data_IF_965243672256
#
_entry.id   IF_965243672256
#
_cell.length_a   1.000
_cell.length_b   1.000
_cell.length_c   1.000
_cell.angle_alpha   90.00
_cell.angle_beta   90.00
_cell.angle_gamma   90.00
#
_symmetry.space_group_name_H-M   'P 1'
#
loop_
_entity.id
_entity.type
_entity.pdbx_description
1 polymer ?
#
# COMPACT_ATOMS: atom_id res chain seq x y z
N UNK A 1 -6.31 40.39 -14.16
CA UNK A 1 -7.71 39.67 -13.22
C UNK A 1 -6.89 39.22 -11.73
N UNK A 2 -5.82 38.41 -11.39
CA UNK A 2 -5.48 37.90 -10.08
C UNK A 2 -4.33 39.21 -9.66
N UNK A 3 -3.00 39.70 -10.25
CA UNK A 3 -2.70 40.36 -10.07
C UNK A 3 -3.26 41.73 -10.37
N UNK A 4 -3.89 42.34 -11.13
CA UNK A 4 -4.51 43.63 -10.73
C UNK A 4 -5.46 43.46 -9.14
N UNK A 5 -6.32 42.97 -8.78
CA UNK A 5 -6.36 42.67 -7.81
C UNK A 5 -5.75 42.62 -6.18
N UNK A 6 -4.46 41.55 -6.59
CA UNK A 6 -3.54 42.21 -5.81
C UNK A 6 -3.48 43.63 -5.11
N UNK A 7 -3.08 44.44 -6.69
CA UNK A 7 -2.76 45.46 -6.09
C UNK A 7 -3.50 46.74 -5.74
N UNK A 8 -4.99 46.23 -5.49
CA UNK A 8 -6.01 47.21 -4.78
C UNK A 8 -5.86 46.94 -3.53
N UNK A 9 -5.62 46.08 -2.95
CA UNK A 9 -5.40 45.86 -1.36
C UNK A 9 -4.31 46.67 -0.80
N UNK A 10 -4.84 47.19 0.45
CA UNK A 10 -3.08 47.34 1.74
C UNK A 10 -2.24 46.38 1.76
N UNK A 11 -1.14 46.70 1.97
CA UNK A 11 -0.39 45.70 2.78
C UNK A 11 -1.31 45.02 3.85
N UNK A 12 -1.65 44.80 4.96
CA UNK A 12 -2.26 44.33 5.69
C UNK A 12 -3.52 44.16 5.39
N UNK A 13 -4.08 43.66 4.30
CA UNK A 13 -5.48 43.49 3.49
C UNK A 13 -5.16 41.93 2.72
N UNK A 14 -3.79 42.11 2.05
CA UNK A 14 -3.08 41.13 1.13
C UNK A 14 -2.12 40.11 2.45
N UNK A 15 -1.84 40.75 3.79
CA UNK A 15 -1.25 39.72 4.80
C UNK A 15 -2.49 38.78 5.31
N UNK A 16 -3.69 39.51 5.26
CA UNK A 16 -4.97 38.95 6.43
C UNK A 16 -5.10 37.48 5.29
N UNK A 17 -5.87 38.72 3.82
CA UNK A 17 -5.98 37.46 2.42
C UNK A 17 -5.26 36.07 2.59
N UNK A 18 -3.84 36.77 2.13
CA UNK A 18 -2.50 35.56 2.30
C UNK A 18 -2.75 34.46 3.56
N UNK A 19 -2.75 35.11 4.80
CA UNK A 19 -3.00 34.11 5.99
C UNK A 19 -4.34 33.03 6.06
N UNK A 20 -5.41 33.47 5.21
CA UNK A 20 -6.81 33.29 5.63
C UNK A 20 -6.67 31.79 4.42
N UNK A 21 -6.07 32.32 3.60
CA UNK A 21 -5.78 31.41 1.93
C UNK A 21 -4.98 29.99 2.34
N UNK A 22 -4.21 30.76 3.09
CA UNK A 22 -2.65 29.68 3.66
C UNK A 22 -3.65 28.50 4.55
N UNK A 23 -4.41 29.41 5.19
CA UNK A 23 -5.12 28.23 6.98
C UNK A 23 -6.41 27.47 5.77
N UNK A 24 -7.06 28.12 4.75
CA UNK A 24 -8.24 27.34 4.26
C UNK A 24 -7.32 26.32 3.57
N UNK A 25 -6.31 26.35 3.01
CA UNK A 25 -5.57 25.12 1.81
C UNK A 25 -5.11 24.10 3.34
N UNK A 26 -4.18 24.37 4.06
CA UNK A 26 -3.72 23.61 5.20
C UNK A 26 -5.10 22.72 5.70
N UNK A 27 -6.11 23.42 6.17
CA UNK A 27 -7.79 22.85 6.49
C UNK A 27 -7.91 22.02 5.60
N UNK A 28 -8.26 21.96 3.85
CA UNK A 28 -8.11 21.41 2.88
C UNK A 28 -7.18 20.32 2.79
N UNK A 29 -6.03 20.17 3.27
CA UNK A 29 -5.00 19.26 2.63
C UNK A 29 -5.19 18.16 4.02
N UNK A 30 -5.68 18.70 5.31
CA UNK A 30 -6.13 17.74 6.37
C UNK A 30 -7.25 17.18 6.73
N UNK A 31 -8.01 17.96 5.90
CA UNK A 31 -9.06 17.22 5.50
C UNK A 31 -9.35 15.84 4.48
N UNK A 32 -8.39 16.22 3.48
CA UNK A 32 -7.85 15.30 2.58
C UNK A 32 -7.36 13.91 3.24
N UNK A 33 -6.42 14.22 3.88
CA UNK A 33 -5.03 13.00 4.10
C UNK A 33 -6.49 12.51 5.07
N UNK A 34 -6.87 12.80 6.18
CA UNK A 34 -7.50 12.03 7.32
C UNK A 34 -9.36 11.27 6.39
N UNK A 35 -9.58 11.82 5.02
CA UNK A 35 -10.51 10.79 4.12
C UNK A 35 -9.83 9.83 3.99
N UNK A 36 -8.77 10.11 3.24
CA UNK A 36 -7.62 9.31 2.85
C UNK A 36 -7.41 7.79 3.75
N UNK A 37 -6.80 8.19 4.94
CA UNK A 37 -6.94 7.45 6.05
C UNK A 37 -7.79 6.51 6.20
N UNK A 38 -9.10 6.96 6.50
CA UNK A 38 -10.42 6.11 6.83
C UNK A 38 -10.73 5.17 5.66
N UNK A 39 -10.34 5.93 4.42
CA UNK A 39 -10.48 5.46 2.75
C UNK A 39 -9.73 3.93 2.96
N UNK A 40 -8.57 3.74 3.23
CA UNK A 40 -7.09 2.79 3.27
C UNK A 40 -7.94 1.64 3.93
N UNK A 41 -8.34 1.82 4.94
CA UNK A 41 -9.15 0.12 5.75
C UNK A 41 -7.81 -0.19 6.35
N UNK A 42 -7.19 0.30 7.17
CA UNK A 42 -6.25 -0.32 7.70
C UNK A 42 -7.09 -1.11 8.76
N UNK A 43 -6.08 -2.18 9.21
CA UNK A 43 -6.67 -2.79 10.53
C UNK A 43 -6.16 -2.26 11.64
N UNK A 44 -5.21 -1.65 11.75
CA UNK A 44 -5.08 -0.64 13.07
C UNK A 44 -4.29 0.18 12.52
N UNK A 45 -4.19 1.53 13.33
CA UNK A 45 -3.03 2.60 12.74
C UNK A 45 -1.83 2.24 13.24
N UNK A 46 -1.17 2.21 12.21
CA UNK A 46 0.37 1.98 12.61
C UNK A 46 1.37 2.90 12.12
N UNK A 47 2.56 3.44 12.91
CA UNK A 47 3.65 4.15 12.23
C UNK A 47 4.85 3.78 12.02
N UNK A 48 6.07 4.29 10.91
CA UNK A 48 7.40 3.52 10.79
C UNK A 48 7.78 4.30 11.86
N UNK A 49 7.41 5.69 12.47
CA UNK A 49 8.34 5.74 14.07
C UNK A 49 7.93 4.60 15.01
N UNK A 50 9.53 4.21 15.35
CA UNK A 50 9.40 3.31 16.40
C UNK A 50 9.21 1.35 15.56
N UNK A 51 8.98 1.67 14.67
CA UNK A 51 9.28 0.04 14.06
C UNK A 51 10.66 -0.43 13.93
N UNK A 52 11.03 -1.41 14.19
CA UNK A 52 12.33 -2.19 14.21
C UNK A 52 13.09 -2.88 13.14
N UNK A 53 13.76 -2.40 12.64
CA UNK A 53 14.27 -2.46 11.85
C UNK A 53 15.54 -3.79 11.65
N UNK A 54 15.83 -3.65 12.29
CA UNK A 54 16.74 -4.63 12.65
C UNK A 54 16.73 -6.55 12.06
N UNK A 55 15.62 -6.76 11.90
CA UNK A 55 14.52 -7.81 11.71
C UNK A 55 14.53 -7.77 9.97
N UNK A 56 15.06 -6.60 9.16
CA UNK A 56 14.47 -6.73 8.02
C UNK A 56 16.13 -6.36 7.01
N UNK A 57 16.55 -7.40 5.99
CA UNK A 57 17.07 -7.38 5.53
C UNK A 57 16.66 -7.14 4.14
N UNK A 58 17.26 -5.77 3.85
CA UNK A 58 16.95 -4.81 2.45
C UNK A 58 17.91 -5.77 1.27
N UNK A 59 17.82 -5.41 0.26
CA UNK A 59 18.38 -5.36 -1.28
C UNK A 59 19.28 -4.41 -0.87
N UNK A 60 20.83 -4.87 -1.64
CA UNK A 60 21.72 -3.89 -1.78
C UNK A 60 22.18 -2.42 -2.02
N UNK A 61 21.02 -2.31 -2.74
CA UNK A 61 20.81 -0.57 -3.83
C UNK A 61 19.44 0.02 -3.02
N UNK A 62 19.22 -0.64 -2.28
CA UNK A 62 17.73 -0.54 -1.25
C UNK A 62 17.93 -0.10 0.23
N UNK A 63 17.54 1.04 0.83
CA UNK A 63 17.42 1.01 2.36
C UNK A 63 16.29 1.92 2.60
N UNK A 64 16.55 2.06 4.45
CA UNK A 64 15.52 2.20 5.28
C UNK A 64 14.89 3.52 4.50
N UNK A 65 16.08 4.60 4.50
CA UNK A 65 15.70 6.13 4.07
C UNK A 65 14.75 6.32 2.83
N UNK A 66 15.30 5.55 2.02
CA UNK A 66 14.31 5.50 0.54
C UNK A 66 13.03 4.42 0.81
N UNK A 67 13.10 3.69 1.21
CA UNK A 67 11.69 3.50 2.09
C UNK A 67 10.97 4.35 2.59
N UNK A 68 11.58 4.81 3.54
CA UNK A 68 10.76 5.61 4.32
C UNK A 68 10.04 7.17 3.56
N UNK A 69 11.01 7.29 2.60
CA UNK A 69 10.95 8.59 2.06
C UNK A 69 9.59 8.28 0.86
N UNK A 70 8.99 6.78 0.74
CA UNK A 70 7.77 6.51 -0.19
C UNK A 70 8.31 6.65 -1.64
N UNK A 71 9.46 7.07 -2.16
CA UNK A 71 9.90 7.66 -3.84
C UNK A 71 9.10 6.58 -4.50
N UNK A 72 8.97 5.08 -3.88
CA UNK A 72 8.98 3.91 -4.80
C UNK A 72 8.00 3.89 -5.32
N UNK A 73 6.59 4.77 -4.47
CA UNK A 73 5.44 5.15 -5.03
C UNK A 73 5.46 5.98 -6.19
N UNK A 74 6.41 6.90 -6.30
CA UNK A 74 6.11 7.88 -7.21
C UNK A 74 6.65 6.93 -8.77
N UNK A 75 7.44 5.93 -8.71
CA UNK A 75 8.44 5.46 -9.49
C UNK A 75 7.36 3.92 -9.91
N UNK A 76 6.21 3.80 -9.40
CA UNK A 76 5.19 2.48 -9.74
C UNK A 76 6.17 1.32 -9.28
N UNK A 77 6.97 1.28 -8.29
CA UNK A 77 7.85 -0.25 -8.23
C UNK A 77 7.66 -0.81 -6.82
N UNK A 78 7.34 -2.35 -6.82
CA UNK A 78 6.65 -2.77 -5.89
C UNK A 78 7.67 -2.80 -4.73
N UNK A 79 6.98 -3.73 -3.51
CA UNK A 79 7.48 -4.10 -2.52
C UNK A 79 6.80 -5.73 -2.08
N UNK A 80 7.76 -6.65 -1.98
CA UNK A 80 7.52 -7.42 -0.93
C UNK A 80 7.81 -7.99 -0.06
N UNK A 81 6.90 -8.04 1.19
CA UNK A 81 7.72 -7.74 2.31
C UNK A 81 7.60 -9.65 2.55
N UNK A 82 8.69 -10.20 2.57
CA UNK A 82 8.48 -11.94 2.40
C UNK A 82 9.24 -12.42 4.00
N UNK A 83 8.54 -13.52 5.07
CA UNK A 83 9.50 -14.33 5.89
C UNK A 83 8.34 -14.68 6.83
N UNK A 84 8.93 -15.00 7.89
CA UNK A 84 7.78 -16.08 8.87
C UNK A 84 7.00 -15.11 9.72
N UNK A 85 5.66 -15.91 10.33
CA UNK A 85 4.62 -15.64 10.74
C UNK A 85 4.77 -14.39 12.34
N UNK A 86 4.55 -13.37 12.65
CA UNK A 86 4.82 -12.32 13.70
C UNK A 86 6.20 -11.49 13.80
N UNK A 87 6.95 -11.99 12.12
CA UNK A 87 8.09 -10.77 12.14
C UNK A 87 8.20 -9.18 11.81
N UNK A 88 7.07 -8.90 11.61
CA UNK A 88 6.13 -7.41 11.20
C UNK A 88 5.69 -6.74 10.08
N UNK A 89 5.43 -8.03 9.06
CA UNK A 89 5.45 -7.40 7.83
C UNK A 89 4.06 -6.95 7.22
N UNK A 90 3.08 -7.41 8.12
CA UNK A 90 1.25 -6.47 7.89
C UNK A 90 1.69 -5.22 8.96
N UNK A 91 2.98 -4.73 9.75
CA UNK A 91 3.01 -3.88 10.86
C UNK A 91 3.39 -3.16 9.41
N UNK A 92 4.52 -3.29 8.84
CA UNK A 92 5.24 -2.20 7.45
C UNK A 92 4.30 -2.16 6.76
N UNK A 93 4.04 -3.05 6.62
CA UNK A 93 2.51 -2.42 5.06
C UNK A 93 1.99 -1.18 5.32
N UNK A 94 0.94 -2.03 6.67
CA UNK A 94 0.02 -1.06 7.59
C UNK A 94 0.71 0.38 7.48
N UNK A 95 1.98 0.51 8.02
CA UNK A 95 2.50 1.48 8.32
C UNK A 95 2.79 2.57 7.10
N UNK A 96 3.57 1.71 5.96
CA UNK A 96 3.74 2.77 4.86
C UNK A 96 2.40 3.26 4.19
N UNK A 97 1.53 2.43 4.02
CA UNK A 97 0.16 2.65 3.34
C UNK A 97 -0.42 4.05 4.45
N UNK A 98 -0.20 4.25 5.49
CA UNK A 98 -0.93 5.00 6.85
C UNK A 98 0.29 6.35 6.23
N UNK A 99 1.53 6.45 5.75
CA UNK A 99 2.54 7.36 5.88
C UNK A 99 2.00 7.82 4.40
N UNK A 100 1.65 7.11 3.68
CA UNK A 100 1.19 7.83 2.29
C UNK A 100 0.11 8.66 1.91
N UNK A 101 -1.02 8.20 2.90
CA UNK A 101 -1.90 8.86 3.27
C UNK A 101 -1.83 10.08 3.79
N UNK A 102 -0.81 10.07 4.75
CA UNK A 102 -0.54 11.37 5.83
C UNK A 102 0.57 12.72 4.41
N UNK A 103 1.22 12.16 3.42
CA UNK A 103 1.38 12.64 2.57
C UNK A 103 0.16 13.39 1.60
N UNK A 104 -0.55 12.89 1.49
CA UNK A 104 -1.93 12.93 0.52
C UNK A 104 -2.19 11.78 -0.32
N UNK A 105 -1.37 10.90 -0.65
CA UNK A 105 -1.29 9.86 -1.55
C UNK A 105 -2.29 8.70 -1.26
N UNK A 106 -3.27 8.58 -1.71
CA UNK A 106 -4.44 7.84 -1.83
C UNK A 106 -3.96 6.41 -2.12
N UNK A 107 -4.07 5.60 -0.67
CA UNK A 107 -3.19 4.28 -0.78
C UNK A 107 -4.84 3.10 -0.18
N UNK A 108 -4.43 1.97 -0.37
CA UNK A 108 -5.58 1.48 0.26
C UNK A 108 -5.00 -0.05 0.94
N UNK A 109 -5.52 -0.62 1.73
CA UNK A 109 -5.03 -2.13 2.26
C UNK A 109 -5.91 -3.01 2.11
N UNK A 110 -5.80 -3.93 1.97
CA UNK A 110 -6.50 -5.45 1.60
C UNK A 110 -5.76 -6.66 2.26
N UNK A 111 -6.46 -7.55 2.91
CA UNK A 111 -6.18 -8.86 3.05
C UNK A 111 -6.06 -9.97 1.64
N UNK A 112 -5.66 -10.46 1.45
CA UNK A 112 -5.67 -11.14 -0.13
C UNK A 112 -7.28 -11.83 -0.12
N UNK A 113 -7.69 -12.55 1.14
CA UNK A 113 -9.13 -12.98 1.29
C UNK A 113 -10.15 -11.66 0.61
N UNK A 114 -10.12 -10.60 1.57
CA UNK A 114 -11.09 -9.66 1.89
C UNK A 114 -10.97 -9.21 0.12
N UNK A 115 -10.25 -9.06 -0.48
CA UNK A 115 -9.81 -8.81 -2.06
C UNK A 115 -10.62 -9.65 -2.55
N UNK A 116 -10.43 -10.73 -2.60
CA UNK A 116 -10.73 -11.56 -3.60
C UNK A 116 -12.25 -11.87 -3.25
N UNK A 117 -12.95 -11.63 -2.12
CA UNK A 117 -14.39 -11.68 -1.70
C UNK A 117 -14.98 -10.35 -2.16
N UNK A 118 -14.62 -9.28 -1.76
CA UNK A 118 -15.23 -8.23 -2.70
C UNK A 118 -15.01 -8.52 -4.00
N UNK A 119 -13.96 -8.94 -4.71
CA UNK A 119 -13.97 -8.51 -6.37
C UNK A 119 -14.64 -9.66 -6.74
N UNK A 120 -14.95 -10.82 -6.33
CA UNK A 120 -16.22 -12.04 -6.77
C UNK A 120 -17.36 -11.20 -6.65
N UNK A 121 -18.06 -10.50 -5.43
CA UNK A 121 -19.07 -10.29 -4.97
C UNK A 121 -19.45 -9.07 -6.17
N UNK A 122 -18.87 -8.41 -6.18
CA UNK A 122 -18.18 -6.97 -7.31
C UNK A 122 -18.92 -8.08 -8.96
N UNK A 123 -18.40 -9.08 -9.19
CA UNK A 123 -18.52 -9.54 -10.34
C UNK A 123 -19.86 -10.24 -10.27
N UNK A 124 -20.52 -11.03 -9.44
CA UNK A 124 -22.11 -11.70 -9.41
C UNK A 124 -22.91 -10.41 -9.11
N UNK A 125 -22.35 -9.27 -9.16
CA UNK A 125 -23.34 -8.12 -8.96
C UNK A 125 -23.25 -7.35 -10.51
N UNK A 126 -22.34 -7.83 -11.06
CA UNK A 126 -21.96 -7.25 -12.56
C UNK A 126 -21.31 -6.03 -12.33
N UNK A 127 -20.37 -5.74 -11.71
CA UNK A 127 -19.90 -4.24 -11.29
C UNK A 127 -17.87 -4.58 -10.81
N UNK A 128 -17.95 -5.51 -11.60
CA UNK A 128 -16.30 -6.19 -11.17
C UNK A 128 -15.28 -5.08 -12.18
N UNK A 129 -15.65 -4.31 -12.92
CA UNK A 129 -14.76 -2.86 -13.87
C UNK A 129 -14.93 -2.01 -12.67
N UNK A 130 -16.18 -1.36 -12.55
CA UNK A 130 -16.12 -0.69 -11.39
C UNK A 130 -15.39 -0.72 -10.08
N UNK A 131 -15.51 -1.52 -9.59
CA UNK A 131 -14.41 -2.22 -8.37
C UNK A 131 -12.97 -2.22 -8.76
N UNK A 132 -12.65 -2.65 -10.01
CA UNK A 132 -10.85 -2.30 -10.12
C UNK A 132 -10.66 -1.22 -10.45
N UNK A 133 -11.73 -0.08 -11.21
CA UNK A 133 -11.61 1.28 -11.55
C UNK A 133 -11.29 2.32 -10.11
N UNK A 134 -11.58 1.56 -8.74
CA UNK A 134 -11.84 2.07 -7.73
C UNK A 134 -10.80 1.43 -6.81
N UNK A 135 -10.28 0.42 -7.30
CA UNK A 135 -8.89 0.05 -6.63
C UNK A 135 -7.75 0.84 -7.60
N UNK A 136 -7.65 0.67 -8.45
CA UNK A 136 -7.00 1.59 -9.49
C UNK A 136 -6.86 2.84 -8.89
N UNK A 137 -7.68 3.87 -8.61
CA UNK A 137 -7.29 4.76 -7.94
C UNK A 137 -6.62 5.23 -6.79
N UNK A 138 -5.78 4.22 -6.33
CA UNK A 138 -5.05 4.39 -5.49
C UNK A 138 -3.66 3.99 -5.88
N UNK A 139 -2.65 5.21 -5.57
CA UNK A 139 -1.42 5.38 -6.01
C UNK A 139 -0.58 3.98 -5.40
N UNK A 140 -0.95 3.73 -4.26
CA UNK A 140 -0.49 2.09 -3.32
C UNK A 140 -1.58 1.32 -2.86
N UNK A 141 -1.54 0.46 -3.17
CA UNK A 141 -2.20 -0.79 -2.95
C UNK A 141 -1.43 -1.88 -2.12
N UNK A 142 -1.68 -2.26 -0.56
CA UNK A 142 -1.47 -3.04 0.17
C UNK A 142 -2.29 -4.35 -0.08
N UNK A 143 -1.34 -5.51 -0.35
CA UNK A 143 -2.59 -6.78 -0.34
C UNK A 143 -1.79 -7.75 0.87
N UNK A 144 -1.91 -8.13 1.85
CA UNK A 144 -1.53 -8.83 3.00
C UNK A 144 -2.16 -10.42 3.14
N UNK A 145 -0.87 -10.82 3.41
CA UNK A 145 -1.55 -12.78 3.50
C UNK A 145 -1.29 -12.94 2.28
N UNK A 146 -0.70 -13.09 1.30
CA UNK A 146 -0.56 -13.67 0.45
C UNK A 146 -0.21 -15.38 0.65
N UNK A 147 -0.84 -16.35 0.01
CA UNK A 147 -0.75 -17.69 -0.32
C UNK A 147 -0.87 -18.16 1.56
N UNK A 148 -1.44 -17.43 2.49
CA UNK A 148 -1.74 -17.83 3.89
C UNK A 148 -3.43 -18.55 3.64
N UNK A 149 -4.34 -18.52 3.19
CA UNK A 149 -5.50 -19.20 3.04
C UNK A 149 -5.39 -19.76 1.52
N UNK A 150 -5.66 -20.75 1.41
CA UNK A 150 -5.97 -21.73 0.13
C UNK A 150 -7.80 -20.32 -0.73
N UNK A 151 -7.15 -20.22 -2.08
CA UNK A 151 -7.41 -19.57 -3.09
C UNK A 151 -8.06 -20.30 -4.12
N UNK A 152 -9.75 -20.32 -4.48
CA UNK A 152 -9.68 -21.44 -5.98
C UNK A 152 -9.16 -20.41 -7.32
N UNK A 153 -9.03 -21.15 -8.21
CA UNK A 153 -9.18 -20.61 -10.01
C UNK A 153 -9.50 -19.74 -9.83
N UNK A 154 -10.69 -19.17 -9.74
CA UNK A 154 -11.82 -17.70 -9.89
C UNK A 154 -10.86 -16.66 -9.44
N UNK A 155 -11.06 -16.88 -7.92
CA UNK A 155 -10.34 -15.90 -6.81
C UNK A 155 -8.73 -15.55 -7.21
N UNK A 156 -8.04 -16.60 -7.49
CA UNK A 156 -6.54 -16.40 -8.28
C UNK A 156 -6.55 -15.37 -9.44
N UNK A 157 -7.45 -15.84 -10.83
CA UNK A 157 -7.66 -14.70 -11.97
C UNK A 157 -8.21 -13.70 -11.05
N UNK A 158 -9.25 -12.96 -10.42
CA UNK A 158 -8.97 -11.82 -9.99
C UNK A 158 -8.43 -10.93 -9.33
N UNK A 159 -7.58 -12.16 -8.45
CA UNK A 159 -6.22 -11.43 -7.75
C UNK A 159 -5.29 -10.80 -9.32
N UNK A 160 -5.19 -11.88 -9.83
CA UNK A 160 -3.85 -11.68 -10.83
C UNK A 160 -4.85 -10.21 -11.68
N UNK A 161 -6.10 -9.88 -12.08
CA UNK A 161 -5.83 -8.81 -12.45
C UNK A 161 -5.62 -7.26 -12.07
N UNK A 162 -5.54 -7.33 -10.57
CA UNK A 162 -5.58 -6.30 -9.98
C UNK A 162 -4.05 -5.98 -9.90
N UNK A 163 -2.64 -7.17 -10.02
CA UNK A 163 -1.64 -7.31 -9.95
C UNK A 163 -1.18 -6.66 -11.52
N UNK A 164 -1.99 -7.42 -12.42
CA UNK A 164 -1.81 -7.08 -14.20
C UNK A 164 -2.04 -5.66 -14.60
N UNK A 165 -3.48 -5.09 -13.50
CA UNK A 165 -3.64 -3.85 -13.95
C UNK A 165 -2.21 -2.51 -12.80
N UNK A 166 -2.41 -3.07 -12.13
CA UNK A 166 -1.42 -2.57 -11.43
C UNK A 166 0.50 -2.00 -11.82
N UNK A 167 0.99 -2.68 -12.77
CA UNK A 167 2.08 -2.84 -13.35
C UNK A 167 2.48 -1.80 -13.97
N UNK A 168 3.64 -1.12 -13.78
CA UNK A 168 4.21 0.33 -14.40
C UNK A 168 3.65 1.47 -14.01
N UNK A 169 2.23 1.43 -13.42
CA UNK A 169 1.08 1.92 -12.99
C UNK A 169 1.11 2.75 -11.87
N UNK A 170 1.06 1.67 -10.72
CA UNK A 170 0.90 2.24 -8.73
C UNK A 170 1.88 1.14 -8.85
N UNK A 171 2.07 1.16 -7.47
CA UNK A 171 3.52 0.54 -6.38
C UNK A 171 1.92 -0.57 -5.24
N UNK A 172 2.43 -2.04 -5.35
CA UNK A 172 1.99 -2.79 -4.35
C UNK A 172 2.95 -2.78 -3.48
N UNK A 173 1.86 -2.92 -2.58
CA UNK A 173 2.86 -3.99 -1.16
C UNK A 173 2.46 -5.48 -1.15
N UNK A 174 2.98 -6.49 -1.16
CA UNK A 174 2.63 -7.80 -0.86
C UNK A 174 3.28 -8.47 0.18
N UNK A 175 2.64 -8.69 1.02
CA UNK A 175 3.25 -9.67 2.35
C UNK A 175 3.08 -11.05 2.17
N UNK A 176 3.49 -11.85 2.52
CA UNK A 176 3.49 -13.08 2.29
C UNK A 176 4.50 -14.17 3.32
N UNK A 177 4.80 -15.12 3.61
CA UNK A 177 5.25 -16.46 3.87
C UNK A 177 5.95 -17.50 3.06
N UNK A 178 5.51 -17.36 1.94
CA UNK A 178 5.86 -18.19 0.78
C UNK A 178 6.83 -17.91 -0.15
N UNK A 179 7.80 -18.39 -0.51
CA UNK A 179 8.51 -18.74 -1.12
C UNK A 179 8.26 -18.31 -2.75
N UNK A 180 8.37 -17.72 -3.90
CA UNK A 180 8.31 -17.16 -4.93
C UNK A 180 7.93 -19.04 -5.79
N UNK A 181 8.48 -19.54 -5.78
CA UNK A 181 8.53 -21.21 -6.12
C UNK A 181 7.07 -21.68 -5.59
N UNK A 182 6.58 -21.09 -4.71
CA UNK A 182 5.43 -21.54 -4.22
C UNK A 182 3.79 -20.71 -4.58
N UNK A 183 4.04 -19.91 -5.17
CA UNK A 183 3.29 -19.01 -5.64
C UNK A 183 1.92 -19.55 -6.58
N UNK A 184 2.74 -20.55 -6.99
CA UNK A 184 1.88 -21.60 -8.13
C UNK A 184 0.69 -22.17 -7.36
N UNK A 185 0.72 -22.55 -6.14
CA UNK A 185 -0.55 -22.95 -5.53
C UNK A 185 -1.56 -21.74 -5.05
N UNK A 186 -0.41 -20.44 -5.02
CA UNK A 186 -2.06 -19.77 -4.96
C UNK A 186 -2.98 -19.08 -5.81
N UNK A 187 -1.93 -19.10 -7.44
CA UNK A 187 -2.49 -18.56 -8.71
C UNK A 187 -3.18 -19.99 -9.46
N UNK A 188 -2.97 -21.13 -8.83
CA UNK A 188 -3.32 -22.25 -9.84
C UNK A 188 -2.74 -22.81 -10.45
N UNK A 189 -1.79 -22.10 -10.61
CA UNK A 189 -0.62 -23.09 -11.80
C UNK A 189 0.26 -21.97 -11.54
N UNK A 190 1.54 -22.62 -12.26
CA UNK A 190 2.93 -22.11 -12.15
C UNK A 190 3.37 -20.98 -13.51
N UNK A 191 2.35 -21.07 -14.21
CA UNK A 191 2.86 -20.20 -15.69
C UNK A 191 2.18 -18.78 -15.38
N UNK A 192 0.81 -18.99 -14.48
CA UNK A 192 0.31 -17.50 -13.77
C UNK A 192 0.78 -17.05 -12.96
N UNK A 193 1.64 -17.94 -11.55
CA UNK A 193 2.59 -16.79 -10.66
C UNK A 193 3.80 -16.66 -11.13
N UNK A 194 4.28 -17.66 -12.63
CA UNK A 194 5.85 -16.90 -13.16
C UNK A 194 5.07 -15.56 -14.38
N UNK A 195 4.00 -15.74 -14.25
CA UNK A 195 3.79 -13.99 -14.91
C UNK A 195 2.99 -13.14 -13.99
N UNK A 196 2.72 -13.09 -13.02
CA UNK A 196 2.38 -12.57 -12.02
C UNK A 196 4.17 -12.10 -10.98
N UNK A 197 5.29 -13.13 -10.42
CA UNK A 197 6.19 -12.85 -10.26
C UNK A 197 7.61 -12.49 -11.35
N UNK A 198 7.75 -12.31 -12.82
CA UNK A 198 7.70 -11.13 -13.37
C UNK A 198 7.70 -9.72 -13.30
N UNK A 199 6.55 -9.51 -13.52
CA UNK A 199 5.88 -8.18 -13.31
C UNK A 199 6.66 -7.73 -11.96
N UNK A 200 6.67 -8.60 -10.81
CA UNK A 200 6.91 -7.51 -9.61
C UNK A 200 8.11 -7.90 -9.75
N UNK A 201 8.60 -8.73 -9.94
CA UNK A 201 10.47 -8.45 -10.02
C UNK A 201 10.86 -7.58 -10.82
N UNK A 202 10.61 -7.43 -11.98
CA UNK A 202 10.94 -6.41 -13.04
C UNK A 202 11.37 -4.97 -12.30
N UNK A 203 10.11 -4.30 -11.41
CA UNK A 203 10.10 -3.15 -10.72
C UNK A 203 10.02 -3.18 -9.46
N UNK A 204 10.35 -4.41 -8.58
CA UNK A 204 9.96 -4.81 -7.29
C UNK A 204 11.46 -4.74 -6.34
N UNK A 205 11.46 -4.57 -4.87
CA UNK A 205 12.08 -4.85 -4.03
C UNK A 205 11.45 -5.51 -3.36
N UNK A 206 12.19 -6.34 -3.14
CA UNK A 206 11.97 -7.67 -1.84
C UNK A 206 12.60 -7.44 -0.76
N UNK A 207 11.94 -7.30 0.37
CA UNK A 207 12.59 -7.13 1.94
C UNK A 207 11.80 -8.29 2.22
N UNK A 208 13.34 -8.88 3.18
CA UNK A 208 13.29 -10.39 4.16
C UNK A 208 13.01 -9.73 5.48
N UNK A 209 12.49 -10.42 6.11
CA UNK A 209 11.93 -10.12 7.54
C UNK A 209 12.68 -11.71 8.15
N UNK A 210 13.44 -11.81 8.75
CA UNK A 210 14.19 -12.87 9.75
C UNK A 210 13.74 -12.82 11.31
N UNK A 211 14.25 -13.70 12.11
CA UNK A 211 14.18 -13.49 13.42
C UNK A 211 12.87 -14.49 14.03
N UNK A 212 12.60 -14.24 15.19
CA UNK A 212 11.83 -14.67 16.07
C UNK A 212 10.49 -13.73 16.39
N UNK A 213 9.18 -14.62 16.36
CA UNK A 213 7.79 -13.83 16.06
C UNK A 213 8.03 -12.75 17.15
N UNK A 214 7.56 -11.64 16.59
CA UNK A 214 7.02 -10.11 17.84
C UNK A 214 6.06 -10.91 18.57
N UNK A 215 5.48 -11.32 18.41
CA UNK A 215 3.89 -11.76 18.85
C UNK A 215 4.11 -12.77 19.85
N UNK A 216 5.02 -13.83 19.75
CA UNK A 216 5.80 -14.55 20.99
C UNK A 216 6.53 -14.12 21.61
N UNK A 217 7.47 -13.33 21.78
CA UNK A 217 7.91 -12.40 22.70
C UNK A 217 7.83 -11.80 23.32
N UNK A 218 6.35 -11.28 22.96
CA UNK A 218 5.29 -10.64 23.84
C UNK A 218 4.67 -11.45 24.34
N UNK A 219 4.14 -12.30 24.09
CA UNK A 219 3.28 -13.17 24.70
C UNK A 219 2.71 -13.52 25.89
N UNK A 220 1.65 -13.28 26.88
CA UNK A 220 1.43 -13.20 27.95
C UNK A 220 0.81 -14.47 28.39
N UNK A 221 0.79 -15.52 27.80
CA UNK A 221 1.01 -17.27 27.56
C UNK A 221 2.52 -17.44 27.86
N UNK A 222 2.43 -17.84 29.04
CA UNK A 222 4.29 -18.37 29.40
C UNK A 222 3.78 -20.09 29.63
#
# INVERSE_FOLDING_TARGET
>A
MLAEWAEKGTPKQREYLHGMLLAEHESRQESRRQRLLTAARLPALKSLSGFDYSNVKFPEDYGRDALTSLEFINQAEDLVLYGDVGTGKTHLATALVAAACREGIPARFFTTSSLVMQLRRAKDEGRLDRELASIAKNKLVAIDELGYLPIDTEGARLLFHVIADGYEKRSLIITTNLEFSRWGTVFGDDNMAAAVIDRIVHHGRLLQFRGESYRVKHALMK
#
